data_IF_109561954649
#
_entry.id   IF_109561954649
#
_cell.length_a   1.000
_cell.length_b   1.000
_cell.length_c   1.000
_cell.angle_alpha   90.00
_cell.angle_beta   90.00
_cell.angle_gamma   90.00
#
_symmetry.space_group_name_H-M   'P 1'
#
loop_
_entity.id
_entity.type
_entity.pdbx_description
1 polymer ?
#
# COMPACT_ATOMS: atom_id res chain seq x y z
N UNK A 1 -22.43 -22.97 -11.44
CA UNK A 1 -21.64 -21.99 -11.19
C UNK A 1 -21.53 -21.69 -9.07
N UNK A 2 -20.18 -22.41 -9.07
CA UNK A 2 -19.91 -22.33 -7.35
C UNK A 2 -19.13 -20.52 -7.11
N UNK A 3 -20.05 -19.50 -6.95
CA UNK A 3 -19.22 -18.58 -5.95
C UNK A 3 -18.93 -18.58 -4.27
N UNK A 4 -17.75 -18.39 -3.94
CA UNK A 4 -17.39 -18.33 -2.04
C UNK A 4 -17.04 -16.68 -1.95
N UNK A 5 -18.06 -16.30 -1.75
CA UNK A 5 -17.63 -14.61 -0.62
C UNK A 5 -17.31 -14.65 0.67
N UNK A 6 -15.50 -14.66 0.55
CA UNK A 6 -14.99 -14.71 2.16
C UNK A 6 -14.42 -13.55 2.52
N UNK A 7 -14.62 -12.85 1.99
CA UNK A 7 -15.01 -11.06 2.81
C UNK A 7 -15.61 -10.54 3.77
N UNK A 8 -15.37 -10.46 4.86
CA UNK A 8 -16.52 -9.73 5.84
C UNK A 8 -17.55 -8.54 5.05
N UNK A 9 -18.48 -8.81 5.21
CA UNK A 9 -19.45 -8.01 4.41
C UNK A 9 -21.05 -7.57 5.54
N UNK A 10 -21.45 -6.51 5.68
CA UNK A 10 -22.74 -6.75 6.36
C UNK A 10 -23.85 -7.02 5.22
N UNK A 11 -24.99 -7.52 6.26
CA UNK A 11 -26.32 -8.16 5.67
C UNK A 11 -26.81 -7.35 4.36
N UNK A 12 -26.89 -6.28 5.22
CA UNK A 12 -27.66 -5.35 3.60
C UNK A 12 -27.00 -4.72 2.45
N UNK A 13 -25.93 -4.99 2.35
CA UNK A 13 -24.67 -4.94 1.34
C UNK A 13 -24.31 -6.62 0.56
N UNK A 14 -25.31 -7.51 1.00
CA UNK A 14 -25.12 -8.83 1.07
C UNK A 14 -26.01 -9.07 -0.68
N UNK A 15 -27.09 -8.28 -0.47
CA UNK A 15 -28.17 -8.16 -1.26
C UNK A 15 -28.02 -8.06 -2.48
N UNK A 16 -26.67 -7.26 -3.04
CA UNK A 16 -26.76 -6.54 -4.59
C UNK A 16 -25.70 -7.96 -4.87
N UNK A 17 -24.94 -8.44 -4.15
CA UNK A 17 -24.19 -9.63 -4.75
C UNK A 17 -25.35 -11.18 -5.16
N UNK A 18 -25.86 -11.16 -3.96
CA UNK A 18 -27.25 -12.33 -4.15
C UNK A 18 -28.64 -11.81 -5.61
N UNK A 19 -28.58 -10.78 -5.48
CA UNK A 19 -29.12 -10.54 -7.31
C UNK A 19 -28.61 -10.52 -8.41
N UNK A 20 -26.95 -10.32 -7.98
CA UNK A 20 -25.88 -11.06 -9.32
C UNK A 20 -26.08 -12.12 -9.54
N UNK A 21 -26.07 -13.07 -8.63
CA UNK A 21 -25.29 -14.60 -8.42
C UNK A 21 -26.32 -15.48 -8.10
N UNK A 22 -27.60 -15.33 -7.98
CA UNK A 22 -28.77 -15.76 -7.21
C UNK A 22 -28.07 -16.72 -5.93
N UNK A 23 -28.43 -18.00 -6.17
CA UNK A 23 -27.71 -19.49 -5.31
C UNK A 23 -26.86 -19.74 -5.22
N UNK A 24 -26.20 -19.36 -7.12
CA UNK A 24 -24.68 -19.30 -7.11
C UNK A 24 -23.62 -19.06 -6.01
N UNK A 25 -23.94 -17.91 -5.23
CA UNK A 25 -22.82 -17.25 -4.37
C UNK A 25 -23.39 -17.78 -2.77
N UNK A 26 -22.03 -17.97 -2.04
CA UNK A 26 -22.43 -18.46 -0.73
C UNK A 26 -21.15 -17.47 -0.17
N UNK A 27 -21.95 -17.03 1.30
CA UNK A 27 -21.37 -16.14 2.11
C UNK A 27 -20.34 -16.61 3.47
N UNK A 28 -19.22 -16.46 3.67
CA UNK A 28 -18.66 -17.56 4.49
C UNK A 28 -17.47 -15.93 5.22
N UNK A 29 -17.29 -16.35 6.77
CA UNK A 29 -16.26 -15.30 7.20
C UNK A 29 -15.08 -16.75 6.92
N UNK A 30 -13.64 -15.64 6.79
CA UNK A 30 -12.14 -16.32 6.93
C UNK A 30 -11.63 -17.17 7.62
N UNK A 31 -12.78 -17.37 8.94
CA UNK A 31 -12.35 -18.07 9.85
C UNK A 31 -13.77 -19.15 10.16
N UNK A 32 -14.44 -19.02 9.33
CA UNK A 32 -15.57 -20.25 8.61
C UNK A 32 -15.43 -21.29 7.61
N UNK A 33 -14.65 -20.82 6.65
CA UNK A 33 -14.44 -20.64 5.45
C UNK A 33 -13.75 -22.51 5.56
N UNK A 34 -14.45 -23.45 5.15
CA UNK A 34 -14.18 -25.08 5.06
C UNK A 34 -13.26 -25.64 3.46
N UNK A 35 -11.95 -25.94 3.72
CA UNK A 35 -11.32 -26.38 2.57
C UNK A 35 -12.41 -27.11 1.68
N UNK A 36 -12.89 -27.71 2.08
CA UNK A 36 -13.96 -28.61 1.01
C UNK A 36 -14.95 -27.49 0.62
N UNK A 37 -15.71 -26.46 0.57
CA UNK A 37 -15.97 -25.34 0.25
C UNK A 37 -14.52 -24.33 -0.94
N UNK A 38 -13.40 -24.46 -0.51
CA UNK A 38 -12.41 -23.83 -0.96
C UNK A 38 -12.34 -24.65 -2.41
N UNK A 39 -12.12 -25.72 -2.54
CA UNK A 39 -11.90 -26.75 -3.56
C UNK A 39 -13.27 -27.51 -4.28
N UNK A 40 -14.28 -26.92 -3.79
CA UNK A 40 -15.87 -27.11 -5.08
C UNK A 40 -15.96 -25.41 -5.75
N UNK A 41 -15.01 -24.27 -5.06
CA UNK A 41 -15.83 -23.03 -5.44
C UNK A 41 -14.87 -22.61 -7.06
N UNK A 42 -15.50 -22.53 -8.12
CA UNK A 42 -15.34 -21.56 -9.12
C UNK A 42 -14.58 -20.59 -9.12
N UNK A 43 -15.64 -19.50 -7.98
CA UNK A 43 -15.35 -18.06 -7.94
C UNK A 43 -14.58 -18.10 -6.76
N UNK A 44 -14.06 -17.35 -6.00
CA UNK A 44 -13.53 -17.12 -5.22
C UNK A 44 -13.14 -15.67 -4.82
N UNK A 45 -13.84 -14.89 -4.19
CA UNK A 45 -13.69 -13.64 -3.65
C UNK A 45 -13.32 -13.17 -2.32
N UNK A 46 -12.36 -11.97 -1.99
CA UNK A 46 -11.87 -12.00 -0.90
C UNK A 46 -10.68 -13.02 -0.69
N UNK A 47 -9.82 -12.32 0.17
CA UNK A 47 -8.15 -13.00 0.96
C UNK A 47 -8.68 -14.35 1.54
N UNK A 48 -7.55 -15.15 0.84
CA UNK A 48 -7.62 -16.41 1.56
C UNK A 48 -6.29 -17.30 1.93
N UNK A 49 -5.96 -17.71 2.67
CA UNK A 49 -3.81 -17.82 2.40
C UNK A 49 -3.42 -18.24 1.35
N UNK A 50 -2.85 -18.24 0.62
CA UNK A 50 -2.36 -18.54 -0.07
C UNK A 50 -2.24 -20.37 -0.64
N UNK A 51 -1.73 -21.06 0.90
CA UNK A 51 -1.00 -22.28 0.82
C UNK A 51 -2.76 -23.22 1.32
N UNK A 52 -3.92 -22.28 1.77
CA UNK A 52 -5.38 -23.34 1.46
C UNK A 52 -5.85 -23.49 0.02
N UNK A 53 -5.49 -22.63 -0.86
CA UNK A 53 -5.62 -22.48 -2.72
C UNK A 53 -4.70 -23.46 -3.13
N UNK A 54 -3.64 -23.76 -2.40
CA UNK A 54 -2.69 -24.80 -3.91
C UNK A 54 -3.40 -26.12 -4.07
N UNK A 55 -4.44 -26.42 -3.74
CA UNK A 55 -5.47 -27.60 -3.96
C UNK A 55 -6.91 -27.45 -5.20
N UNK A 56 -7.04 -26.09 -4.87
CA UNK A 56 -8.67 -25.76 -5.62
C UNK A 56 -7.85 -25.61 -6.98
N UNK A 57 -8.51 -26.89 -7.66
CA UNK A 57 -8.47 -27.37 -9.02
C UNK A 57 -9.56 -27.06 -9.94
N UNK A 58 -10.38 -26.32 -9.26
CA UNK A 58 -12.15 -25.82 -10.22
C UNK A 58 -11.98 -24.19 -9.67
N UNK A 59 -10.99 -24.01 -9.56
CA UNK A 59 -11.22 -22.56 -9.41
C UNK A 59 -10.31 -21.47 -10.63
N UNK A 60 -11.66 -21.05 -11.06
CA UNK A 60 -11.26 -20.09 -12.16
C UNK A 60 -10.87 -18.57 -12.20
N UNK A 61 -11.59 -18.04 -11.26
CA UNK A 61 -11.44 -16.43 -10.62
C UNK A 61 -11.33 -16.43 -9.69
N UNK A 62 -10.07 -15.96 -9.15
CA UNK A 62 -9.95 -15.13 -7.74
C UNK A 62 -9.29 -13.54 -7.39
N UNK A 63 -10.16 -13.33 -6.92
CA UNK A 63 -10.66 -11.84 -6.70
C UNK A 63 -10.10 -11.38 -5.17
N UNK A 64 -9.16 -10.88 -5.16
CA UNK A 64 -8.68 -9.98 -3.75
C UNK A 64 -9.41 -9.09 -3.60
N UNK A 65 -9.52 -8.68 -2.21
CA UNK A 65 -10.07 -7.69 -1.36
C UNK A 65 -8.69 -6.69 -1.29
N UNK A 66 -7.43 -7.07 -1.93
CA UNK A 66 -6.19 -6.15 -1.37
C UNK A 66 -5.80 -5.68 -2.88
N UNK A 67 -5.17 -4.63 -2.63
CA UNK A 67 -4.27 -4.10 -3.46
C UNK A 67 -3.06 -4.94 -3.94
N UNK A 68 -2.24 -5.55 -3.03
CA UNK A 68 -0.94 -6.41 -3.45
C UNK A 68 -1.69 -7.38 -3.70
N UNK A 69 -0.66 -8.64 -4.82
CA UNK A 69 -1.15 -9.90 -5.02
C UNK A 69 0.25 -10.46 -5.24
N UNK A 70 1.22 -10.14 -4.77
CA UNK A 70 2.33 -11.15 -4.85
C UNK A 70 2.38 -11.75 -4.26
N UNK A 71 1.14 -12.43 -2.93
CA UNK A 71 1.51 -13.74 -2.04
C UNK A 71 1.10 -14.85 -3.54
N UNK A 72 -0.28 -14.42 -3.70
CA UNK A 72 -1.13 -14.83 -4.89
C UNK A 72 -0.45 -15.33 -6.27
N UNK A 73 0.22 -14.59 -6.72
CA UNK A 73 0.77 -14.90 -8.10
C UNK A 73 1.43 -15.74 -8.38
N UNK A 74 2.29 -16.27 -7.85
CA UNK A 74 3.15 -17.39 -7.73
C UNK A 74 2.10 -19.19 -7.46
N UNK A 75 0.75 -19.02 -7.19
CA UNK A 75 0.29 -19.78 -6.93
C UNK A 75 -0.62 -20.85 -8.18
N UNK A 76 -0.60 -22.00 -8.29
CA UNK A 76 -0.30 -23.05 -9.13
C UNK A 76 -1.97 -22.95 -9.69
N UNK A 77 -2.16 -23.43 -11.40
CA UNK A 77 -3.29 -23.33 -11.46
C UNK A 77 -3.56 -22.04 -13.03
N UNK A 78 -4.54 -22.68 -13.76
CA UNK A 78 -5.22 -21.86 -14.73
C UNK A 78 -6.43 -20.83 -14.27
N UNK A 79 -6.29 -19.61 -13.57
CA UNK A 79 -7.19 -19.04 -13.43
C UNK A 79 -6.59 -17.40 -13.18
N UNK A 80 -7.88 -16.52 -13.59
CA UNK A 80 -7.64 -15.47 -13.62
C UNK A 80 -7.37 -15.08 -12.20
N UNK A 81 -6.43 -13.78 -12.29
CA UNK A 81 -6.56 -13.45 -10.39
C UNK A 81 -6.36 -11.88 -10.94
N UNK A 82 -7.58 -10.93 -10.07
CA UNK A 82 -7.56 -10.08 -9.80
C UNK A 82 -7.39 -9.23 -8.65
N UNK A 83 -7.54 -8.31 -8.58
CA UNK A 83 -7.00 -7.66 -6.69
C UNK A 83 -7.70 -6.10 -6.66
N UNK A 84 -7.62 -5.63 -5.81
CA UNK A 84 -8.50 -4.42 -5.50
C UNK A 84 -7.97 -3.16 -5.71
N UNK A 85 -6.95 -3.07 -6.54
CA UNK A 85 -6.33 -1.76 -6.96
C UNK A 85 -7.26 -0.42 -7.18
N UNK A 86 -6.89 0.66 -7.12
CA UNK A 86 -7.88 1.74 -7.00
C UNK A 86 -8.79 2.03 -5.73
N UNK A 87 -8.89 0.80 -4.69
CA UNK A 87 -9.83 0.98 -3.62
C UNK A 87 -8.85 1.63 -2.43
N UNK A 88 -7.85 1.82 -2.28
CA UNK A 88 -6.72 2.37 -1.36
C UNK A 88 -6.78 3.55 -0.93
N UNK A 89 -6.37 4.45 -2.52
CA UNK A 89 -5.49 5.30 -2.72
C UNK A 89 -5.92 6.55 -1.81
N UNK A 90 -7.43 6.75 -1.35
CA UNK A 90 -7.77 8.12 -0.48
C UNK A 90 -7.66 7.59 0.79
N UNK A 91 -7.75 6.58 1.43
CA UNK A 91 -7.39 5.91 3.13
C UNK A 91 -5.78 6.26 3.07
N UNK A 92 -4.69 6.13 2.07
CA UNK A 92 -3.50 5.61 2.64
C UNK A 92 -2.77 6.64 2.17
N UNK A 93 -3.52 7.73 1.45
CA UNK A 93 -2.59 9.04 1.17
C UNK A 93 -3.02 9.72 1.83
N UNK A 94 -3.94 10.10 2.91
CA UNK A 94 -4.23 10.65 4.17
C UNK A 94 -3.17 10.55 4.72
N UNK A 95 -3.14 8.86 4.95
CA UNK A 95 -2.48 8.67 6.23
C UNK A 95 -1.18 9.18 5.69
N UNK A 96 -0.49 8.94 4.35
CA UNK A 96 1.13 9.33 4.36
C UNK A 96 1.20 11.20 4.77
N UNK A 97 -0.13 11.97 4.19
CA UNK A 97 -0.25 13.06 4.57
C UNK A 97 0.31 13.81 6.12
N UNK A 98 -0.95 12.57 6.75
CA UNK A 98 -0.56 12.84 8.35
C UNK A 98 1.09 12.79 8.85
N UNK A 99 1.55 11.76 8.19
CA UNK A 99 2.91 11.30 8.57
C UNK A 99 3.84 12.59 7.99
N UNK A 100 3.78 13.18 6.95
CA UNK A 100 4.41 14.50 6.51
C UNK A 100 4.85 15.31 7.08
N UNK A 101 2.95 15.21 7.81
CA UNK A 101 2.61 16.79 8.45
C UNK A 101 3.24 16.47 10.00
N UNK A 102 3.10 15.28 10.81
CA UNK A 102 3.17 15.16 11.87
C UNK A 102 5.15 15.31 12.02
N UNK A 103 6.25 15.31 10.81
CA UNK A 103 7.29 15.99 11.00
C UNK A 103 7.37 17.08 10.59
N UNK A 104 6.65 17.35 9.55
CA UNK A 104 6.95 18.93 9.28
C UNK A 104 6.38 19.66 10.68
N UNK A 105 6.06 19.09 11.04
CA UNK A 105 5.58 20.09 12.16
C UNK A 105 5.74 20.38 13.97
N UNK A 106 6.93 19.02 13.73
CA UNK A 106 7.30 18.74 15.07
C UNK A 106 6.49 18.22 16.36
N UNK A 107 5.18 17.20 15.43
CA UNK A 107 4.51 16.85 16.69
C UNK A 107 4.71 15.76 17.48
N UNK A 108 6.07 15.09 17.32
CA UNK A 108 6.43 14.08 18.09
C UNK A 108 6.63 14.80 19.50
N UNK A 109 7.99 16.08 19.37
CA UNK A 109 8.44 16.48 20.04
C UNK A 109 7.62 17.49 20.88
N UNK A 110 6.38 18.02 20.62
CA UNK A 110 5.84 18.77 20.98
C UNK A 110 4.39 17.82 21.90
N UNK A 111 4.46 16.46 21.61
CA UNK A 111 3.74 15.56 22.66
C UNK A 111 4.91 14.83 23.69
N UNK A 112 5.93 14.75 23.11
CA UNK A 112 7.04 14.74 24.43
C UNK A 112 6.56 15.89 25.65
N UNK A 113 6.86 16.96 24.89
CA UNK A 113 7.01 18.32 25.89
C UNK A 113 5.61 18.62 26.92
N UNK A 114 4.80 17.69 26.00
CA UNK A 114 3.21 17.93 26.60
C UNK A 114 2.93 17.13 27.84
N UNK A 115 3.73 15.69 27.65
CA UNK A 115 3.63 14.72 28.49
C UNK A 115 4.90 15.33 30.07
N UNK A 116 5.72 16.47 29.69
CA UNK A 116 6.75 16.76 30.68
C UNK A 116 6.20 18.11 31.36
N UNK A 117 5.11 18.39 30.97
CA UNK A 117 4.39 20.04 30.84
C UNK A 117 5.28 21.01 30.90
N UNK A 118 5.83 20.80 29.43
CA UNK A 118 7.18 22.08 29.32
C UNK A 118 6.90 22.62 27.98
N UNK A 119 6.48 24.27 28.65
CA UNK A 119 6.09 25.16 27.18
C UNK A 119 7.38 26.06 26.54
N UNK A 120 7.76 24.76 25.49
CA UNK A 120 8.85 25.29 25.04
C UNK A 120 8.49 25.80 23.41
N UNK A 121 8.96 26.34 22.32
CA UNK A 121 9.24 27.12 21.25
C UNK A 121 9.98 26.23 20.67
N UNK A 122 10.12 25.10 19.74
CA UNK A 122 10.70 24.38 19.15
C UNK A 122 11.43 25.15 17.72
N UNK A 123 11.47 26.40 17.48
CA UNK A 123 11.53 26.73 16.28
C UNK A 123 10.52 26.92 15.19
N UNK A 124 11.70 27.28 13.68
CA UNK A 124 11.26 26.99 12.37
C UNK A 124 10.50 25.68 12.18
N UNK A 125 9.40 26.05 11.42
CA UNK A 125 8.84 24.51 11.00
C UNK A 125 9.13 25.01 9.10
N UNK A 126 9.00 24.31 8.30
CA UNK A 126 8.61 24.08 6.96
C UNK A 126 7.29 23.88 6.70
N UNK A 127 6.46 24.39 5.34
CA UNK A 127 5.12 24.50 4.55
C UNK A 127 5.64 23.88 3.56
N UNK A 128 4.31 22.60 2.99
CA UNK A 128 4.79 21.81 2.28
C UNK A 128 5.05 22.37 1.00
N UNK A 129 4.43 23.73 0.88
CA UNK A 129 5.03 24.55 -0.75
C UNK A 129 6.30 24.97 -0.92
N UNK A 130 7.02 24.64 -0.02
CA UNK A 130 8.11 24.41 -0.10
C UNK A 130 9.27 22.76 -0.81
N UNK A 131 8.28 22.00 -0.61
CA UNK A 131 9.55 20.84 -0.69
C UNK A 131 9.19 20.47 -1.84
N UNK A 132 10.00 19.45 -2.15
CA UNK A 132 9.88 18.86 -3.61
C UNK A 132 10.26 17.26 -2.66
N UNK A 133 9.20 16.47 -3.46
CA UNK A 133 8.35 15.26 -3.19
C UNK A 133 8.68 14.34 -3.96
N UNK A 134 9.44 13.29 -3.90
CA UNK A 134 9.62 12.31 -4.85
C UNK A 134 8.68 10.89 -4.04
N UNK A 135 8.08 10.77 -5.26
CA UNK A 135 6.78 9.43 -5.21
C UNK A 135 7.43 8.03 -5.82
N UNK A 136 7.94 7.34 -4.64
CA UNK A 136 8.13 6.60 -5.48
C UNK A 136 6.87 5.00 -5.77
N UNK A 137 6.58 5.16 -7.23
CA UNK A 137 5.60 4.54 -7.39
C UNK A 137 4.07 5.40 -7.68
N UNK A 138 3.40 5.43 -9.28
CA UNK A 138 2.84 6.47 -9.63
C UNK A 138 1.37 5.13 -9.89
N UNK A 139 1.41 4.93 -8.91
CA UNK A 139 -0.02 3.94 -9.00
C UNK A 139 -0.94 4.70 -7.89
N UNK A 140 -1.91 3.76 -7.53
CA UNK A 140 -3.97 4.64 -7.17
C UNK A 140 -3.27 5.17 -6.14
N UNK A 141 -2.32 4.55 -5.05
CA UNK A 141 -1.45 5.62 -3.89
C UNK A 141 -0.99 6.66 -3.89
N UNK A 142 -0.05 6.26 -4.66
CA UNK A 142 1.01 7.18 -5.41
C UNK A 142 0.47 8.48 -6.05
N UNK A 143 -0.53 8.58 -6.89
CA UNK A 143 -1.23 9.28 -7.98
C UNK A 143 -2.52 10.11 -6.69
N UNK A 144 -2.75 9.48 -5.23
CA UNK A 144 -3.82 10.57 -4.79
C UNK A 144 -2.88 10.84 -4.02
N UNK A 145 -1.90 10.45 -3.30
CA UNK A 145 -0.70 11.10 -2.58
C UNK A 145 -0.28 12.57 -3.09
N UNK A 146 -0.14 12.17 -4.22
CA UNK A 146 0.70 13.53 -5.64
C UNK A 146 -0.09 14.51 -5.18
N UNK A 147 -1.13 13.93 -6.07
CA UNK A 147 -2.54 15.19 -6.08
C UNK A 147 -3.14 16.10 -4.59
N UNK A 148 -2.83 15.55 -3.41
CA UNK A 148 -2.95 16.12 -1.72
C UNK A 148 -1.86 17.06 -2.03
N UNK A 149 -0.62 16.29 -1.89
CA UNK A 149 0.62 17.45 -1.75
C UNK A 149 1.05 18.66 -2.72
N UNK A 150 0.55 18.14 -4.40
CA UNK A 150 0.39 19.17 -4.89
C UNK A 150 -0.80 20.44 -4.77
N UNK A 151 -1.52 19.73 -4.65
CA UNK A 151 -2.85 20.28 -3.95
C UNK A 151 -2.43 22.16 -2.82
N UNK A 152 -1.35 21.74 -2.18
CA UNK A 152 -0.60 22.29 -1.04
C UNK A 152 0.42 23.15 -1.39
N UNK A 153 0.90 22.95 -3.18
CA UNK A 153 1.94 23.41 -3.15
C UNK A 153 3.18 22.88 -3.40
N UNK A 154 3.06 21.73 -3.08
CA UNK A 154 4.86 21.03 -3.49
C UNK A 154 4.91 20.72 -4.94
N UNK A 155 6.30 20.71 -5.38
CA UNK A 155 6.98 19.81 -6.39
C UNK A 155 7.13 18.46 -6.33
N UNK A 156 6.35 17.92 -7.13
CA UNK A 156 6.01 16.90 -7.13
C UNK A 156 6.83 15.36 -8.22
N UNK A 157 7.82 14.72 -7.61
CA UNK A 157 8.51 14.30 -8.71
C UNK A 157 8.09 12.50 -8.55
N UNK A 158 7.32 12.05 -10.17
CA UNK A 158 7.28 10.45 -9.72
C UNK A 158 8.21 9.56 -10.27
N UNK A 159 8.26 8.41 -9.60
CA UNK A 159 8.81 7.83 -10.52
C UNK A 159 8.26 6.38 -10.74
N UNK A 160 8.94 5.58 -11.94
CA UNK A 160 8.12 4.41 -12.42
C UNK A 160 8.67 3.26 -12.92
N UNK A 161 8.46 2.26 -13.56
CA UNK A 161 9.41 1.41 -14.29
C UNK A 161 9.51 1.62 -15.38
N UNK A 162 8.37 2.25 -16.46
CA UNK A 162 8.03 2.69 -17.55
C UNK A 162 7.50 3.72 -17.61
N UNK A 163 8.09 4.82 -18.59
CA UNK A 163 7.44 6.48 -18.59
C UNK A 163 6.01 6.21 -19.47
N UNK A 164 5.11 6.81 -18.82
CA UNK A 164 4.03 6.78 -19.75
C UNK A 164 3.50 8.45 -19.60
N UNK A 165 1.71 8.49 -20.32
CA UNK A 165 1.28 9.54 -19.70
C UNK A 165 1.17 10.31 -18.37
N UNK A 166 2.17 11.14 -18.09
CA UNK A 166 1.91 11.70 -16.55
C UNK A 166 0.86 12.21 -16.50
N UNK A 167 0.47 11.26 -14.91
CA UNK A 167 -0.80 11.56 -14.12
C UNK A 167 -0.80 12.66 -13.65
N UNK A 168 -1.90 13.44 -13.30
CA UNK A 168 -2.59 14.41 -12.60
C UNK A 168 -1.76 14.33 -11.20
N UNK A 169 -1.47 15.60 -10.82
CA UNK A 169 -0.46 15.67 -8.83
C UNK A 169 0.86 15.49 -9.49
N UNK A 170 1.54 14.94 -10.86
CA UNK A 170 2.83 14.97 -10.62
C UNK A 170 3.21 16.18 -11.61
N UNK A 171 4.42 16.73 -11.30
CA UNK A 171 5.52 17.59 -12.36
C UNK A 171 5.98 17.16 -13.02
N UNK A 172 6.49 15.91 -12.54
CA UNK A 172 7.63 15.29 -13.48
C UNK A 172 7.44 14.02 -13.20
N UNK A 173 8.14 13.21 -14.07
CA UNK A 173 8.29 11.39 -14.25
C UNK A 173 9.94 11.20 -14.44
N UNK A 174 10.21 10.26 -13.86
CA UNK A 174 11.50 9.14 -14.26
C UNK A 174 11.28 8.18 -13.96
N UNK A 175 11.98 6.83 -14.45
CA UNK A 175 12.30 5.67 -14.43
C UNK A 175 13.08 5.54 -13.24
N UNK A 176 12.98 4.11 -12.66
CA UNK A 176 13.77 3.59 -11.58
C UNK A 176 15.17 4.04 -11.69
N UNK A 177 16.09 3.56 -12.93
CA UNK A 177 17.77 3.93 -13.37
C UNK A 177 18.05 5.98 -12.92
N UNK A 178 16.83 6.63 -12.91
CA UNK A 178 17.46 7.80 -12.43
C UNK A 178 17.60 8.08 -11.05
N UNK A 179 16.77 6.87 -10.06
CA UNK A 179 16.65 7.16 -8.67
C UNK A 179 17.97 8.11 -7.73
N UNK A 180 18.93 7.45 -8.16
CA UNK A 180 20.19 8.47 -7.41
C UNK A 180 20.48 9.89 -7.96
N UNK A 181 19.93 10.53 -9.26
CA UNK A 181 19.93 11.69 -9.22
C UNK A 181 18.90 12.55 -8.42
N UNK A 182 17.59 11.88 -8.46
CA UNK A 182 16.42 12.70 -7.57
C UNK A 182 16.39 12.24 -6.12
N UNK A 183 17.43 11.62 -5.34
CA UNK A 183 17.46 11.14 -3.78
C UNK A 183 18.32 12.33 -3.27
N UNK A 184 18.78 13.12 -3.38
CA UNK A 184 19.38 14.36 -2.78
C UNK A 184 18.90 15.02 -2.52
N UNK A 185 17.84 15.75 -3.65
CA UNK A 185 17.60 16.92 -3.92
C UNK A 185 16.10 16.72 -3.02
N UNK A 186 15.41 15.31 -3.09
CA UNK A 186 13.85 15.13 -2.44
C UNK A 186 13.83 15.26 -0.90
N UNK A 187 13.34 16.46 -0.62
CA UNK A 187 12.64 16.49 0.75
C UNK A 187 11.88 15.76 1.79
N UNK A 188 10.99 14.64 0.75
CA UNK A 188 10.37 13.78 0.97
C UNK A 188 10.26 12.84 0.21
N UNK A 189 10.36 11.20 0.46
CA UNK A 189 10.77 10.64 0.09
C UNK A 189 9.23 9.34 0.35
N UNK A 190 8.38 9.00 -0.70
CA UNK A 190 7.18 8.93 -0.37
C UNK A 190 6.99 7.34 -1.15
N UNK A 191 6.69 6.59 -0.41
CA UNK A 191 7.01 5.15 -1.06
C UNK A 191 5.51 4.36 -1.22
N UNK A 192 5.18 3.67 -2.28
CA UNK A 192 3.81 2.98 -2.78
C UNK A 192 3.86 2.14 -3.45
N UNK A 193 5.29 1.30 -3.59
CA UNK A 193 5.69 -0.01 -4.43
C UNK A 193 5.29 -1.01 -4.39
N UNK A 194 4.74 -1.63 -5.52
CA UNK A 194 4.99 -3.42 -5.11
C UNK A 194 6.34 -4.24 -5.18
N UNK A 195 6.07 -5.09 -4.22
CA UNK A 195 7.15 -6.28 -4.29
C UNK A 195 7.73 -6.77 -5.61
N UNK A 196 8.33 -6.44 -6.05
CA UNK A 196 8.86 -7.38 -7.41
C UNK A 196 10.49 -7.47 -7.66
N UNK A 197 11.36 -8.38 -8.25
CA UNK A 197 12.80 -8.24 -7.97
C UNK A 197 13.38 -6.64 -7.72
N UNK A 198 12.68 -6.04 -9.07
CA UNK A 198 13.30 -4.63 -9.02
C UNK A 198 13.24 -3.74 -8.03
N UNK A 199 12.31 -4.12 -7.02
CA UNK A 199 11.75 -2.90 -5.76
C UNK A 199 11.94 -3.69 -4.42
N UNK A 200 12.71 -4.91 -4.57
CA UNK A 200 13.01 -5.10 -3.19
C UNK A 200 14.75 -4.48 -2.92
N UNK A 201 14.87 -4.13 -2.24
CA UNK A 201 16.12 -3.04 -1.19
C UNK A 201 16.46 -2.19 -2.86
N UNK A 202 15.01 -1.33 -3.31
CA UNK A 202 15.07 -0.32 -4.04
C UNK A 202 16.54 1.03 -3.01
N UNK A 203 15.47 1.06 -1.79
CA UNK A 203 16.08 1.63 -1.14
C UNK A 203 17.04 1.10 -0.21
N UNK A 204 18.25 0.48 -0.55
CA UNK A 204 19.26 0.05 0.04
C UNK A 204 20.50 0.90 0.16
N UNK A 205 21.57 0.76 0.96
CA UNK A 205 22.70 1.48 1.51
C UNK A 205 23.31 2.40 1.09
N UNK A 206 23.26 2.38 -0.54
CA UNK A 206 23.60 3.46 -1.42
C UNK A 206 22.79 4.36 -1.66
N UNK A 207 21.97 3.57 -2.02
CA UNK A 207 21.02 4.94 -2.12
C UNK A 207 20.18 5.49 -0.83
N UNK A 208 20.37 4.68 0.22
CA UNK A 208 19.75 5.44 1.60
C UNK A 208 20.86 6.49 1.56
N UNK A 209 21.68 6.95 1.52
CA UNK A 209 23.36 7.39 1.69
C UNK A 209 22.88 8.36 0.92
N UNK A 210 22.48 8.04 -0.14
CA UNK A 210 22.33 10.13 -1.38
C UNK A 210 20.97 10.17 -0.91
N UNK A 211 20.36 9.96 0.21
CA UNK A 211 19.04 11.22 0.22
C UNK A 211 19.86 11.97 1.54
N UNK A 212 19.13 13.04 1.33
CA UNK A 212 19.06 14.53 1.49
C UNK A 212 19.17 14.21 3.09
N UNK A 213 20.06 14.64 3.82
CA UNK A 213 20.04 15.03 5.37
C UNK A 213 18.67 16.32 5.92
N UNK A 214 17.77 15.63 6.81
CA UNK A 214 16.63 15.78 7.37
C UNK A 214 15.44 15.90 6.19
N UNK A 215 15.83 15.23 5.16
CA UNK A 215 14.39 14.57 4.85
C UNK A 215 13.36 13.49 5.26
N UNK A 216 12.38 13.57 4.61
CA UNK A 216 11.19 12.46 5.29
C UNK A 216 11.24 11.37 4.38
N UNK A 217 11.33 10.21 5.80
CA UNK A 217 11.14 8.70 4.62
C UNK A 217 9.46 7.94 5.39
N UNK A 218 8.76 7.99 3.97
CA UNK A 218 7.32 7.06 4.08
C UNK A 218 7.10 5.66 3.70
N UNK A 219 7.02 4.69 3.62
CA UNK A 219 6.79 3.51 3.04
C UNK A 219 5.31 2.96 3.62
N UNK A 220 4.66 3.19 2.44
CA UNK A 220 3.21 2.41 2.79
C UNK A 220 3.04 1.13 1.44
N UNK A 221 4.30 0.48 1.07
CA UNK A 221 3.82 -0.16 -0.12
C UNK A 221 4.52 -1.41 0.28
N UNK A 222 5.48 -1.90 0.47
CA UNK A 222 6.46 -2.97 0.73
C UNK A 222 7.17 -3.09 1.66
N UNK A 223 7.28 -3.64 3.12
CA UNK A 223 9.06 -3.30 3.90
C UNK A 223 10.23 -3.47 3.37
N UNK A 224 10.00 -4.84 2.44
CA UNK A 224 11.22 -5.21 1.34
C UNK A 224 12.06 -4.33 0.43
N UNK A 225 10.89 -3.16 0.06
CA UNK A 225 11.24 -1.87 -0.66
C UNK A 225 13.07 -1.16 0.02
N UNK A 226 12.84 -1.16 1.37
CA UNK A 226 14.30 -0.75 2.24
C UNK A 226 15.07 -1.59 2.71
N UNK A 227 16.00 -1.46 2.74
CA UNK A 227 17.01 -2.00 3.65
C UNK A 227 16.43 -1.74 5.02
N UNK A 228 16.67 -2.44 6.07
CA UNK A 228 16.41 -2.35 7.27
C UNK A 228 17.50 -2.55 7.75
N UNK A 229 18.61 -3.09 7.47
CA UNK A 229 19.74 -3.05 8.22
C UNK A 229 20.46 -1.92 8.11
N UNK A 230 20.30 -0.82 6.57
CA UNK A 230 20.98 0.17 6.83
C UNK A 230 20.45 1.38 6.95
N UNK A 231 18.77 1.28 6.81
CA UNK A 231 18.15 2.06 7.35
C UNK A 231 18.41 2.98 9.40
N UNK A 232 19.04 1.80 9.96
CA UNK A 232 18.43 1.67 11.19
C UNK A 232 20.31 2.71 11.91
N UNK A 233 21.35 2.32 10.69
CA UNK A 233 22.39 3.18 11.68
C UNK A 233 22.22 4.63 10.95
N UNK A 234 21.73 5.10 10.01
CA UNK A 234 21.38 6.20 9.28
C UNK A 234 20.22 6.97 10.55
N UNK A 235 19.62 6.15 11.02
CA UNK A 235 18.41 6.91 12.08
C UNK A 235 18.64 7.25 13.07
N UNK A 236 19.31 6.02 13.29
CA UNK A 236 20.24 6.19 15.00
C UNK A 236 21.10 7.44 15.11
N UNK A 237 21.40 8.38 14.07
CA UNK A 237 22.22 9.06 14.02
C UNK A 237 21.55 10.52 13.39
N UNK A 238 19.99 10.48 13.47
CA UNK A 238 19.29 11.90 12.91
C UNK A 238 19.14 11.99 11.76
N UNK A 239 19.92 11.35 11.02
CA UNK A 239 19.93 11.55 9.28
C UNK A 239 18.17 11.73 8.58
N UNK A 240 17.37 11.12 9.19
CA UNK A 240 15.99 11.80 8.34
C UNK A 240 15.75 12.64 9.41
N UNK A 241 14.56 13.83 8.90
CA UNK A 241 14.14 14.25 9.92
C UNK A 241 12.69 13.33 10.43
N UNK A 242 12.35 12.35 9.82
CA UNK A 242 10.85 11.36 10.05
C UNK A 242 11.53 10.06 9.34
N UNK A 243 11.43 9.10 9.65
CA UNK A 243 10.82 8.12 9.33
C UNK A 243 9.30 7.45 9.70
N UNK A 244 8.86 7.12 8.44
CA UNK A 244 6.97 6.78 9.03
C UNK A 244 7.02 5.23 8.20
N UNK A 245 7.03 3.96 8.54
CA UNK A 245 6.88 2.72 7.92
C UNK A 245 5.78 2.48 8.99
N UNK A 246 4.67 1.93 7.68
CA UNK A 246 3.83 1.06 7.68
C UNK A 246 3.48 -0.54 7.60
N UNK A 247 4.72 -0.85 7.07
CA UNK A 247 4.81 -2.12 6.48
C UNK A 247 6.65 -2.27 6.83
N UNK A 248 7.24 -3.93 6.61
CA UNK A 248 8.48 -4.03 7.10
C UNK A 248 8.64 -5.39 6.59
N UNK A 249 10.37 -5.79 6.51
CA UNK A 249 10.40 -6.95 6.08
C UNK A 249 10.26 -7.98 6.80
N UNK A 250 9.80 -8.26 8.01
CA UNK A 250 9.56 -9.33 8.47
C UNK A 250 7.94 -8.70 9.33
N UNK A 251 6.99 -8.72 8.86
CA UNK A 251 5.61 -8.59 9.74
C UNK A 251 4.81 -9.87 10.22
N UNK A 252 4.69 -10.29 11.65
CA UNK A 252 4.60 -8.76 13.02
C UNK A 252 6.02 -8.48 12.52
N UNK A 253 6.18 -7.21 13.36
CA UNK A 253 7.35 -6.35 13.22
C UNK A 253 7.62 -7.11 14.60
N UNK A 254 9.23 -8.23 14.85
CA UNK A 254 9.40 -8.18 16.18
C UNK A 254 9.44 -7.19 17.87
N UNK A 255 9.27 -7.46 18.28
CA UNK A 255 9.17 -6.79 19.61
C UNK A 255 10.90 -6.16 19.60
N UNK A 256 11.86 -7.03 19.80
CA UNK A 256 12.87 -6.45 20.01
C UNK A 256 13.60 -5.75 18.99
N UNK A 257 13.10 -5.53 17.42
CA UNK A 257 13.32 -4.93 16.34
C UNK A 257 13.78 -3.53 16.57
N UNK A 258 14.88 -2.92 16.21
CA UNK A 258 15.58 -1.89 16.85
C UNK A 258 14.81 -0.17 15.99
N UNK A 259 13.90 -0.64 15.51
CA UNK A 259 12.99 0.07 14.64
C UNK A 259 11.63 0.49 15.58
N UNK A 260 11.74 -0.03 16.64
CA UNK A 260 10.86 0.49 17.55
C UNK A 260 11.09 1.80 18.22
N UNK A 261 12.67 1.51 18.32
CA UNK A 261 12.95 3.00 19.56
C UNK A 261 14.19 3.94 18.52
N UNK A 262 14.10 3.61 17.38
CA UNK A 262 14.88 4.92 16.73
C UNK A 262 14.27 6.19 16.29
N UNK A 263 15.19 7.31 16.73
CA UNK A 263 14.62 8.78 17.02
C UNK A 263 13.54 9.31 15.40
N UNK A 264 12.69 9.84 15.86
CA UNK A 264 11.41 10.48 14.80
C UNK A 264 11.20 9.09 13.96
N UNK A 265 10.71 8.09 14.55
CA UNK A 265 10.29 6.90 13.76
C UNK A 265 8.84 6.60 14.07
N UNK A 266 8.29 6.29 13.43
CA UNK A 266 6.85 6.03 13.27
C UNK A 266 6.61 4.46 12.88
N UNK A 267 6.21 3.18 13.94
CA UNK A 267 5.99 2.31 13.50
C UNK A 267 4.74 2.18 13.75
N UNK A 268 3.74 1.75 12.27
CA UNK A 268 2.22 1.20 12.21
C UNK A 268 2.44 -0.55 11.88
N UNK A 269 1.62 -1.13 12.31
CA UNK A 269 1.08 -2.64 12.03
C UNK A 269 0.38 -2.76 10.80
N UNK A 270 0.70 -1.94 9.78
CA UNK A 270 0.44 -2.56 8.23
C UNK A 270 -1.48 -1.75 8.41
N UNK A 271 -1.90 -0.95 8.93
CA UNK A 271 -2.69 -0.27 9.03
C UNK A 271 -3.93 0.73 8.02
N UNK A 272 -2.33 1.56 7.49
CA UNK A 272 -2.80 2.74 6.54
C UNK A 272 -3.88 2.52 5.30
N UNK A 273 -3.86 0.85 4.80
CA UNK A 273 -4.70 0.61 4.12
C UNK A 273 -5.88 -0.71 4.08
N UNK A 274 -5.83 -0.91 5.62
CA UNK A 274 -7.06 -1.64 5.89
C UNK A 274 -8.73 -1.10 5.64
N UNK A 275 -9.83 -2.51 6.22
CA UNK A 275 -10.97 -1.86 5.79
C UNK A 275 -11.41 -0.66 7.40
N UNK A 276 -10.46 0.07 7.88
CA UNK A 276 -10.94 0.84 8.55
C UNK A 276 -11.10 2.23 8.30
N UNK A 277 -10.63 2.74 7.08
CA UNK A 277 -11.94 3.48 5.93
C UNK A 277 -12.62 2.90 5.58
N UNK A 278 -14.46 3.53 5.66
CA UNK A 278 -15.56 3.06 5.49
C UNK A 278 -15.33 3.22 3.52
N UNK A 279 -14.76 4.39 3.02
CA UNK A 279 -14.37 4.75 1.77
C UNK A 279 -13.81 3.40 1.10
N UNK A 280 -12.55 3.45 1.81
CA UNK A 280 -12.12 1.66 0.95
C UNK A 280 -12.45 0.46 0.57
N UNK A 281 -13.61 0.31 1.87
CA UNK A 281 -14.34 -1.22 2.05
C UNK A 281 -15.66 -1.02 0.71
N UNK A 282 -16.55 0.12 0.78
CA UNK A 282 -17.01 0.98 -0.42
C UNK A 282 -16.79 0.63 -1.88
N UNK A 283 -15.21 1.22 -1.91
CA UNK A 283 -14.52 1.03 -3.23
C UNK A 283 -14.32 -0.56 -3.54
N UNK A 284 -13.98 -1.41 -2.27
CA UNK A 284 -13.70 -2.53 -2.53
C UNK A 284 -14.61 -3.59 -2.95
N UNK A 285 -15.86 -3.57 -2.20
CA UNK A 285 -17.12 -3.98 -2.82
C UNK A 285 -17.95 -3.60 -4.30
N UNK A 286 -17.25 -2.48 -4.30
CA UNK A 286 -17.82 -1.66 -6.01
C UNK A 286 -17.28 -1.89 -7.03
N UNK A 287 -15.90 -2.78 -6.82
CA UNK A 287 -15.12 -3.54 -7.84
C UNK A 287 -15.12 -4.71 -7.65
N UNK A 288 -15.81 -5.72 -6.53
CA UNK A 288 -16.35 -6.85 -6.70
C UNK A 288 -17.24 -7.15 -7.21
N UNK A 289 -18.43 -6.24 -7.13
CA UNK A 289 -19.31 -5.88 -8.08
C UNK A 289 -19.65 -5.68 -9.48
N UNK A 290 -19.04 -4.95 -9.57
CA UNK A 290 -18.37 -4.90 -11.28
C UNK A 290 -17.55 -5.82 -11.80
N UNK A 291 -16.71 -6.61 -11.16
CA UNK A 291 -15.91 -7.79 -11.94
C UNK A 291 -16.82 -8.87 -11.80
N UNK A 292 -17.93 -9.43 -10.73
CA UNK A 292 -19.27 -10.45 -10.90
C UNK A 292 -19.44 -9.95 -11.82
N UNK A 293 -19.73 -8.54 -12.32
CA UNK A 293 -21.43 -8.58 -13.37
C UNK A 293 -20.33 -9.08 -15.52
N UNK A 294 -19.12 -8.26 -14.91
CA UNK A 294 -18.51 -8.79 -15.86
C UNK A 294 -17.95 -10.48 -15.85
N UNK A 295 -17.78 -11.27 -15.17
CA UNK A 295 -17.50 -12.78 -15.25
C UNK A 295 -18.76 -13.28 -15.79
N UNK A 296 -20.20 -12.86 -15.37
CA UNK A 296 -21.19 -13.71 -15.57
C UNK A 296 -21.61 -13.05 -16.96
N UNK A 297 -21.15 -12.20 -17.58
CA UNK A 297 -21.31 -11.51 -18.87
C UNK A 297 -20.51 -12.00 -19.69
N UNK A 298 -19.01 -12.78 -19.38
CA UNK A 298 -18.10 -12.99 -20.19
C UNK A 298 -17.25 -12.22 -20.88
N UNK A 299 -17.22 -11.26 -20.12
CA UNK A 299 -16.43 -9.85 -20.50
C UNK A 299 -14.88 -9.77 -19.37
N UNK A 300 -13.88 -9.17 -20.09
CA UNK A 300 -12.61 -8.70 -19.59
C UNK A 300 -12.70 -8.74 -18.24
N UNK A 301 -12.03 -9.18 -17.38
CA UNK A 301 -11.86 -8.34 -15.91
C UNK A 301 -11.37 -7.13 -15.60
N UNK A 302 -11.83 -6.67 -14.84
CA UNK A 302 -10.72 -5.07 -14.23
C UNK A 302 -9.75 -5.57 -13.22
N UNK A 303 -8.71 -4.91 -13.13
CA UNK A 303 -7.72 -4.60 -12.65
C UNK A 303 -6.92 -6.47 -12.02
N UNK A 304 -7.10 -7.10 -13.39
CA UNK A 304 -5.94 -8.50 -13.89
C UNK A 304 -5.02 -8.53 -13.59
N UNK A 305 -4.28 -9.25 -12.63
CA UNK A 305 -2.60 -8.85 -12.18
C UNK A 305 -2.24 -9.66 -13.34
N UNK A 306 -0.64 -9.20 -14.22
CA UNK A 306 0.26 -10.22 -14.56
C UNK A 306 0.73 -11.12 -13.79
N UNK A 307 0.71 -12.10 -13.58
CA UNK A 307 1.12 -13.62 -12.68
C UNK A 307 2.70 -13.74 -12.89
N UNK A 308 3.14 -13.12 -13.66
CA UNK A 308 4.88 -13.01 -14.11
C UNK A 308 5.41 -11.78 -13.18
N UNK A 309 4.44 -10.41 -13.29
CA UNK A 309 5.13 -9.25 -12.84
C UNK A 309 4.70 -9.40 -11.55
N UNK A 310 3.60 -10.39 -10.64
CA UNK A 310 3.24 -10.19 -9.76
C UNK A 310 2.22 -8.95 -8.87
N UNK A 311 2.05 -7.93 -10.16
CA UNK A 311 0.90 -7.10 -9.73
C UNK A 311 -0.10 -6.29 -10.80
#
# INVERSE_FOLDING_TARGET
MKILFVTEIPEEKKQCFTDLAGEDITFASRKEVTDAQLMEAEVIMGNVPPARLAGCTKLKWLQLDSAGADAYAKLPGDFVLTNASGAYGPAISEYMLACMLRTLKKLDDYEDLQKSHDWVNLGSVRTISQLHVLCLGMGDIGTHFAKKVKALGAHVIGVRRHIRELPEGFDEQYEIQDLEKLLPEADVIAMSLPQTPDTIHIMNKEHLALTKPGSILINVGRGSAIDETALIPLQKNDHFAGVCLDVFEHEPLPKNNPLWNLPHTLCTPHIAGRFNAEVTYDRVLSIFADNLKRYLAGEPLHHAVDRKLGY
#
